data_IF_888680153369
#
_entry.id   IF_888680153369
#
_cell.length_a   1.000
_cell.length_b   1.000
_cell.length_c   1.000
_cell.angle_alpha   90.00
_cell.angle_beta   90.00
_cell.angle_gamma   90.00
#
_symmetry.space_group_name_H-M   'P 1'
#
loop_
_entity.id
_entity.type
_entity.pdbx_description
1 polymer ?
#
# COMPACT_ATOMS: atom_id res chain seq x y z
N UNK A 1 -21.57 -2.89 -9.70
CA UNK A 1 -21.07 -3.85 -10.98
C UNK A 1 -20.78 -4.69 -10.26
N UNK A 2 -21.33 -5.73 -9.77
CA UNK A 2 -20.47 -7.58 -9.32
C UNK A 2 -19.10 -7.33 -9.93
N UNK A 3 -18.05 -8.36 -9.06
CA UNK A 3 -16.71 -8.35 -9.48
C UNK A 3 -16.29 -9.82 -10.34
N UNK A 4 -17.76 -10.52 -10.79
CA UNK A 4 -17.38 -11.40 -11.38
C UNK A 4 -16.57 -12.98 -10.91
N UNK A 5 -16.18 -12.84 -9.84
CA UNK A 5 -15.06 -13.52 -9.05
C UNK A 5 -16.25 -14.63 -8.73
N UNK A 6 -15.36 -15.90 -9.12
CA UNK A 6 -16.28 -17.39 -8.31
C UNK A 6 -15.18 -17.95 -7.54
N UNK A 7 -16.12 -18.37 -6.16
CA UNK A 7 -15.69 -18.90 -5.14
C UNK A 7 -15.73 -20.53 -4.66
N UNK A 8 -14.95 -21.40 -4.41
CA UNK A 8 -16.06 -22.75 -4.05
C UNK A 8 -16.56 -22.67 -2.94
N UNK A 9 -17.49 -23.88 -2.44
CA UNK A 9 -18.27 -23.97 -1.17
C UNK A 9 -17.67 -23.69 -0.02
N UNK A 10 -16.45 -24.28 0.10
CA UNK A 10 -15.59 -24.10 1.32
C UNK A 10 -15.66 -22.14 1.38
N UNK A 11 -14.57 -21.88 0.43
CA UNK A 11 -14.50 -20.77 0.89
C UNK A 11 -15.56 -19.67 0.87
N UNK A 12 -16.97 -19.71 0.69
CA UNK A 12 -18.30 -19.57 0.75
C UNK A 12 -18.72 -19.21 2.58
N UNK A 13 -18.76 -20.71 2.32
CA UNK A 13 -18.70 -21.26 4.47
C UNK A 13 -17.51 -20.61 5.29
N UNK A 14 -16.25 -20.65 5.01
CA UNK A 14 -15.25 -20.17 5.89
C UNK A 14 -15.16 -19.07 6.73
N UNK A 15 -15.06 -18.34 5.03
CA UNK A 15 -14.77 -16.71 4.74
C UNK A 15 -15.93 -15.66 5.63
N UNK A 16 -16.94 -15.89 5.80
CA UNK A 16 -18.02 -16.01 6.25
C UNK A 16 -18.48 -14.51 5.13
N UNK A 17 -18.36 -14.88 4.04
CA UNK A 17 -18.56 -14.24 2.83
C UNK A 17 -20.05 -13.22 2.77
N UNK A 18 -20.81 -13.93 3.86
CA UNK A 18 -22.12 -13.14 3.95
C UNK A 18 -22.55 -11.72 3.53
N UNK A 19 -22.35 -11.14 2.40
CA UNK A 19 -22.80 -10.00 2.20
C UNK A 19 -21.88 -8.53 2.26
N UNK A 20 -20.33 -8.75 2.58
CA UNK A 20 -19.79 -7.92 2.51
C UNK A 20 -18.87 -7.53 1.71
N UNK A 21 -17.65 -8.17 0.83
CA UNK A 21 -16.70 -7.97 -0.17
C UNK A 21 -16.47 -9.06 -0.52
N UNK A 22 -15.87 -8.78 -2.12
CA UNK A 22 -15.17 -10.01 -2.58
C UNK A 22 -13.28 -9.95 -1.67
N UNK A 23 -12.91 -11.04 -1.65
CA UNK A 23 -11.38 -11.42 -1.18
C UNK A 23 -10.53 -10.88 -2.46
N UNK A 24 -10.56 -11.40 -3.41
CA UNK A 24 -10.35 -10.89 -4.59
C UNK A 24 -10.09 -9.09 -4.63
N UNK A 25 -10.95 -8.70 -5.10
CA UNK A 25 -11.10 -7.76 -5.66
C UNK A 25 -11.69 -5.87 -4.81
N UNK A 26 -12.14 -6.36 -3.84
CA UNK A 26 -12.87 -6.15 -2.68
C UNK A 26 -14.12 -5.47 -3.62
N UNK A 27 -14.47 -5.60 -4.18
CA UNK A 27 -15.77 -5.09 -4.42
C UNK A 27 -17.10 -5.85 -3.84
N UNK A 28 -18.42 -5.09 -3.51
CA UNK A 28 -19.43 -5.89 -2.78
C UNK A 28 -19.68 -7.18 -3.72
N UNK A 29 -19.97 -8.18 -2.88
CA UNK A 29 -20.59 -9.32 -3.10
C UNK A 29 -22.18 -8.94 -3.55
N UNK A 30 -22.54 -9.11 -4.32
CA UNK A 30 -24.50 -9.55 -4.19
C UNK A 30 -24.95 -10.70 -3.49
N UNK A 31 -26.22 -10.94 -3.16
CA UNK A 31 -26.69 -12.20 -2.63
C UNK A 31 -26.28 -13.59 -3.24
N UNK A 32 -26.43 -13.67 -4.30
CA UNK A 32 -26.30 -14.60 -5.12
C UNK A 32 -24.57 -14.69 -5.39
N UNK A 33 -23.92 -15.33 -4.74
CA UNK A 33 -22.66 -15.93 -5.03
C UNK A 33 -22.24 -17.01 -6.04
N UNK A 34 -21.96 -17.36 -7.35
CA UNK A 34 -21.53 -18.14 -8.47
C UNK A 34 -20.67 -19.38 -7.31
N UNK A 35 -21.26 -20.73 -7.09
CA UNK A 35 -20.18 -21.83 -6.64
C UNK A 35 -19.57 -22.09 -7.50
N UNK A 36 -18.24 -22.05 -7.86
CA UNK A 36 -17.70 -23.27 -8.56
C UNK A 36 -17.34 -24.44 -7.75
N UNK A 37 -17.44 -25.73 -8.39
CA UNK A 37 -17.58 -26.98 -7.95
C UNK A 37 -16.43 -27.67 -8.06
N UNK A 38 -15.55 -27.29 -8.90
CA UNK A 38 -14.62 -27.67 -9.69
C UNK A 38 -13.24 -27.19 -8.58
N UNK A 39 -13.48 -26.05 -8.33
CA UNK A 39 -12.06 -25.36 -7.17
C UNK A 39 -12.90 -26.66 -5.98
N UNK A 40 -14.30 -26.81 -5.60
CA UNK A 40 -14.77 -27.16 -4.18
C UNK A 40 -13.46 -28.81 -4.38
N UNK A 41 -13.63 -29.30 -5.51
CA UNK A 41 -13.11 -30.78 -5.81
C UNK A 41 -11.93 -30.74 -5.70
N UNK A 42 -10.95 -29.55 -6.08
CA UNK A 42 -9.52 -29.52 -5.67
C UNK A 42 -9.25 -29.22 -4.17
N UNK A 43 -10.12 -28.07 -3.41
CA UNK A 43 -9.40 -27.80 -2.44
C UNK A 43 -9.89 -29.00 -1.50
N UNK A 44 -10.79 -30.06 -1.94
CA UNK A 44 -11.22 -31.19 -1.18
C UNK A 44 -10.09 -32.37 -1.15
N UNK A 45 -9.78 -32.53 -2.55
CA UNK A 45 -8.66 -33.55 -3.38
C UNK A 45 -7.37 -33.47 -2.04
N UNK A 46 -7.09 -31.89 -2.44
CA UNK A 46 -5.64 -31.39 -2.17
C UNK A 46 -5.62 -31.45 -0.58
N UNK A 47 -6.56 -31.33 0.42
CA UNK A 47 -6.85 -30.90 1.62
C UNK A 47 -6.09 -29.44 1.85
N UNK A 48 -6.80 -28.72 1.12
CA UNK A 48 -6.34 -27.65 1.10
C UNK A 48 -7.17 -26.46 2.15
N UNK A 49 -7.23 -27.27 3.67
CA UNK A 49 -8.36 -27.04 4.70
C UNK A 49 -7.09 -25.65 5.27
N UNK A 50 -8.04 -24.38 5.68
CA UNK A 50 -6.95 -23.62 6.47
C UNK A 50 -6.60 -23.97 7.85
N UNK A 51 -6.02 -24.06 8.15
CA UNK A 51 -4.97 -24.27 9.14
C UNK A 51 -5.21 -23.27 9.91
N UNK A 52 -5.37 -23.66 11.66
CA UNK A 52 -5.68 -22.97 12.55
C UNK A 52 -4.49 -22.05 12.87
N UNK A 53 -4.72 -20.82 12.68
CA UNK A 53 -3.89 -19.51 12.63
C UNK A 53 -3.48 -19.80 14.00
N UNK A 54 -2.10 -19.85 13.98
CA UNK A 54 -1.02 -19.84 15.42
C UNK A 54 -1.44 -18.57 15.78
N UNK A 55 -1.84 -18.53 17.20
CA UNK A 55 -1.25 -17.06 17.75
C UNK A 55 0.02 -16.65 17.38
N UNK A 56 0.32 -15.60 17.11
CA UNK A 56 1.43 -14.73 17.35
C UNK A 56 2.24 -14.78 18.41
N UNK A 57 3.56 -15.57 18.07
CA UNK A 57 4.18 -15.14 19.50
C UNK A 57 5.68 -14.52 18.92
N UNK A 58 5.65 -13.43 19.54
CA UNK A 58 7.12 -12.83 18.56
C UNK A 58 8.32 -13.74 19.58
N UNK A 59 9.01 -13.33 18.06
CA UNK A 59 10.33 -13.91 17.86
C UNK A 59 11.04 -13.20 18.48
N UNK A 60 11.98 -14.17 19.43
CA UNK A 60 12.93 -13.69 20.44
C UNK A 60 14.01 -13.18 19.27
N UNK A 61 14.44 -13.80 18.33
CA UNK A 61 15.81 -13.44 17.59
C UNK A 61 15.50 -13.24 16.26
N UNK A 62 15.51 -11.94 16.13
CA UNK A 62 15.21 -11.04 15.16
C UNK A 62 16.65 -10.83 13.83
N UNK A 63 17.13 -11.28 12.78
CA UNK A 63 18.09 -10.92 12.27
C UNK A 63 17.65 -9.96 11.81
N UNK A 64 17.37 -8.47 12.73
CA UNK A 64 16.83 -7.25 12.30
C UNK A 64 17.95 -6.39 11.01
N UNK A 65 16.99 -5.51 10.23
CA UNK A 65 17.42 -4.49 9.83
C UNK A 65 19.25 -4.03 10.63
N UNK A 66 19.78 -3.74 10.27
CA UNK A 66 20.98 -2.67 10.72
C UNK A 66 20.92 -1.34 10.45
N UNK A 67 21.76 -0.09 10.52
CA UNK A 67 21.77 1.20 10.42
C UNK A 67 22.66 1.15 8.83
N UNK A 68 23.22 -0.28 8.40
CA UNK A 68 24.47 -0.56 7.28
C UNK A 68 23.39 -0.68 6.10
N UNK A 69 22.30 -1.81 6.31
CA UNK A 69 21.51 -1.74 5.56
C UNK A 69 20.39 -0.12 5.38
N UNK A 70 19.96 0.17 6.04
CA UNK A 70 19.78 1.29 6.14
C UNK A 70 19.85 2.46 4.96
N UNK A 71 21.32 2.36 5.43
CA UNK A 71 22.45 3.41 4.31
C UNK A 71 22.54 3.19 3.18
N UNK A 72 22.50 1.32 2.86
CA UNK A 72 23.22 0.77 1.92
C UNK A 72 21.26 1.17 0.73
N UNK A 73 20.02 1.08 1.31
CA UNK A 73 18.92 1.44 0.50
C UNK A 73 18.66 2.68 0.38
N UNK A 74 18.72 3.49 1.41
CA UNK A 74 17.99 4.65 1.58
C UNK A 74 19.17 5.85 1.59
N UNK A 75 19.54 6.70 0.76
CA UNK A 75 20.18 7.82 1.43
C UNK A 75 19.60 9.02 2.16
N UNK A 76 18.58 9.03 2.48
CA UNK A 76 17.34 9.46 3.28
C UNK A 76 17.51 8.82 4.54
N UNK A 77 17.10 9.68 5.84
CA UNK A 77 16.83 9.44 7.07
C UNK A 77 15.25 8.59 7.56
N UNK A 78 14.60 9.09 6.00
CA UNK A 78 12.86 8.53 6.59
C UNK A 78 12.36 8.65 4.70
N UNK A 79 11.50 7.46 4.66
CA UNK A 79 11.31 7.03 3.20
C UNK A 79 9.44 6.90 3.17
N UNK A 80 8.51 6.94 2.70
CA UNK A 80 7.36 6.70 2.56
C UNK A 80 7.12 5.44 2.89
N UNK A 81 6.09 5.22 3.65
CA UNK A 81 5.81 3.69 4.00
C UNK A 81 5.46 2.60 2.63
N UNK A 82 5.03 3.01 2.09
CA UNK A 82 4.71 2.29 0.43
C UNK A 82 6.29 2.24 0.14
N UNK A 83 6.74 2.90 -0.22
CA UNK A 83 7.95 2.40 -1.05
C UNK A 83 9.07 1.69 -0.32
N UNK A 84 8.92 2.23 1.27
CA UNK A 84 9.81 1.27 2.16
C UNK A 84 9.14 -0.21 2.20
N UNK A 85 8.26 -0.62 1.94
CA UNK A 85 7.83 -2.17 1.92
C UNK A 85 8.29 -2.64 0.56
N UNK A 86 8.29 -1.98 -0.72
CA UNK A 86 8.13 -1.97 -1.75
C UNK A 86 9.44 -2.31 -1.88
N UNK A 87 10.77 -2.14 -1.27
CA UNK A 87 11.92 -2.29 -1.16
C UNK A 87 11.96 -3.31 -0.35
N UNK A 88 11.74 -2.74 0.77
CA UNK A 88 12.18 -3.90 2.12
C UNK A 88 11.89 -5.54 1.68
N UNK A 89 10.52 -5.43 1.46
CA UNK A 89 9.74 -7.01 1.58
C UNK A 89 10.49 -7.44 -0.25
N UNK A 90 10.58 -6.94 -1.36
CA UNK A 90 10.36 -7.16 -2.33
C UNK A 90 9.67 -7.78 -3.33
N UNK A 91 10.17 -9.23 -3.63
CA UNK A 91 9.55 -10.46 -4.19
C UNK A 91 8.09 -10.83 -3.52
N UNK A 92 8.45 -10.76 -2.03
CA UNK A 92 7.19 -11.56 -0.76
C UNK A 92 5.95 -10.25 -1.14
N UNK A 93 5.85 -9.08 -1.54
CA UNK A 93 4.73 -8.44 -1.92
C UNK A 93 4.19 -8.41 -3.66
N UNK A 94 4.69 -9.23 -4.58
CA UNK A 94 4.30 -9.07 -5.66
C UNK A 94 3.37 -8.78 -6.14
N UNK A 95 2.51 -9.35 -5.38
CA UNK A 95 0.94 -9.58 -5.65
C UNK A 95 0.20 -7.94 -5.12
N UNK A 96 -0.62 -7.42 -6.05
CA UNK A 96 -0.48 -5.66 -5.48
C UNK A 96 -2.09 -5.71 -5.24
N UNK A 97 -2.82 -6.91 -4.55
CA UNK A 97 -3.53 -7.03 -3.79
C UNK A 97 -3.74 -6.90 -2.50
N UNK A 98 -2.16 -7.62 -1.86
CA UNK A 98 -1.57 -8.16 -0.78
C UNK A 98 -0.98 -7.00 -0.75
N UNK A 99 -0.12 -6.56 -1.46
CA UNK A 99 0.71 -5.28 -1.04
C UNK A 99 -0.33 -3.99 -0.27
N UNK A 100 -1.56 -3.47 -0.82
CA UNK A 100 -2.96 -2.76 -0.75
C UNK A 100 -3.14 -3.05 0.94
N UNK A 101 -3.20 -4.10 0.75
CA UNK A 101 -3.98 -4.91 2.33
C UNK A 101 -2.69 -4.65 3.30
N UNK A 102 -0.88 -4.83 3.02
CA UNK A 102 -0.23 -5.20 3.89
C UNK A 102 -0.07 -3.53 4.34
N UNK A 103 0.04 -2.90 3.17
CA UNK A 103 0.07 -1.30 3.41
C UNK A 103 -0.78 -0.07 4.24
N UNK A 104 -2.07 -1.04 4.24
CA UNK A 104 -3.21 -0.74 4.71
C UNK A 104 -3.49 -1.16 6.39
N UNK A 105 -3.02 -2.27 6.63
CA UNK A 105 -2.49 -3.01 8.04
C UNK A 105 -1.11 -2.18 8.70
N UNK A 106 -0.42 -1.91 7.82
CA UNK A 106 0.82 -1.68 8.71
C UNK A 106 0.45 0.03 9.41
N UNK A 107 -0.11 0.74 8.61
CA UNK A 107 -0.21 2.19 8.63
C UNK A 107 -1.07 2.27 9.91
N UNK A 108 -2.39 1.55 9.22
CA UNK A 108 -3.23 1.32 10.93
C UNK A 108 -2.71 0.87 11.99
N UNK A 109 -1.91 -0.34 12.21
CA UNK A 109 -1.26 -0.96 13.07
C UNK A 109 -0.45 0.17 14.05
N UNK A 110 0.44 0.87 13.31
CA UNK A 110 1.29 1.64 13.56
C UNK A 110 0.77 3.25 14.16
N UNK A 111 -0.15 3.45 13.90
CA UNK A 111 -1.29 4.57 13.87
C UNK A 111 -2.04 4.07 15.62
N UNK A 112 -2.64 3.30 15.68
CA UNK A 112 -3.41 2.59 17.01
C UNK A 112 -2.37 2.44 17.75
N UNK A 113 -1.52 2.15 17.62
CA UNK A 113 -0.05 1.52 18.35
C UNK A 113 0.88 2.37 18.97
N UNK A 114 0.16 3.26 18.08
CA UNK A 114 1.62 4.88 18.62
C UNK A 114 3.02 4.66 18.19
N UNK A 115 3.30 3.92 16.98
CA UNK A 115 4.77 3.37 16.84
C UNK A 115 5.40 3.62 15.87
N UNK A 116 4.84 5.04 15.43
CA UNK A 116 5.49 5.99 14.58
C UNK A 116 6.91 6.70 15.42
N UNK A 117 7.54 6.75 15.01
CA UNK A 117 8.39 7.35 15.56
C UNK A 117 8.76 8.93 14.86
N UNK A 118 8.97 9.24 14.53
CA UNK A 118 8.87 10.64 13.69
C UNK A 118 7.71 11.29 13.32
N UNK A 119 7.03 10.72 12.02
CA UNK A 119 5.93 11.36 11.74
C UNK A 119 5.05 10.05 11.24
N UNK A 120 3.84 10.68 11.03
CA UNK A 120 3.24 9.09 10.27
C UNK A 120 2.90 9.08 8.46
N UNK A 121 3.17 8.04 8.56
CA UNK A 121 3.81 7.45 6.87
C UNK A 121 4.54 7.01 6.60
N UNK A 122 5.29 8.12 7.52
CA UNK A 122 7.26 7.43 7.12
C UNK A 122 8.08 6.88 8.15
N UNK A 123 8.95 6.23 7.61
CA UNK A 123 9.74 5.17 8.06
C UNK A 123 11.24 5.65 8.44
N UNK A 124 11.78 5.28 9.53
CA UNK A 124 13.12 5.91 9.47
C UNK A 124 13.41 3.87 10.50
N UNK A 125 14.88 4.12 10.26
CA UNK A 125 15.10 3.16 11.11
C UNK A 125 14.59 2.56 12.04
N UNK A 126 14.04 2.99 13.36
CA UNK A 126 13.60 2.85 14.49
C UNK A 126 12.27 1.85 14.25
N UNK A 127 11.42 2.59 13.37
CA UNK A 127 10.09 2.25 12.55
C UNK A 127 10.43 1.14 11.50
N UNK A 128 11.34 0.50 11.07
CA UNK A 128 11.80 -0.60 10.46
C UNK A 128 12.35 -1.44 11.19
N UNK A 129 12.62 -1.32 12.67
CA UNK A 129 13.34 -2.31 13.48
C UNK A 129 11.70 -3.07 13.84
N UNK A 130 10.87 -1.98 14.45
CA UNK A 130 9.45 -1.97 14.81
C UNK A 130 8.57 -2.92 14.19
N UNK A 131 9.22 -2.99 12.58
CA UNK A 131 8.78 -3.71 12.14
C UNK A 131 9.10 -4.82 11.85
N UNK A 132 10.48 -5.23 11.57
CA UNK A 132 10.88 -6.56 11.96
C UNK A 132 10.27 -7.30 12.97
N UNK A 133 10.58 -6.56 14.24
CA UNK A 133 9.93 -7.46 15.75
C UNK A 133 8.64 -7.93 15.10
N UNK A 134 7.75 -6.93 14.21
CA UNK A 134 5.89 -7.59 14.24
C UNK A 134 6.06 -8.48 13.41
N UNK A 135 6.59 -8.70 12.35
CA UNK A 135 6.92 -9.64 11.36
C UNK A 135 7.79 -10.88 11.62
N UNK A 136 8.09 -10.73 13.01
CA UNK A 136 9.41 -11.78 12.94
C UNK A 136 10.24 -12.15 11.94
N UNK A 137 10.42 -10.76 11.04
CA UNK A 137 11.79 -10.52 10.21
C UNK A 137 13.12 -11.38 10.16
N UNK A 138 13.42 -12.53 9.28
CA UNK A 138 14.29 -13.36 9.19
C UNK A 138 14.93 -13.15 7.80
N UNK A 139 16.35 -12.69 7.87
CA UNK A 139 16.96 -12.50 6.71
C UNK A 139 17.63 -13.94 6.15
N UNK A 140 17.76 -14.68 6.90
CA UNK A 140 18.13 -15.71 6.28
C UNK A 140 16.78 -16.51 6.16
N UNK A 141 15.90 -16.37 6.72
CA UNK A 141 14.80 -17.20 6.34
C UNK A 141 13.53 -16.77 5.95
N UNK A 142 13.29 -16.07 4.65
CA UNK A 142 12.47 -15.80 3.67
C UNK A 142 11.43 -15.90 3.51
N UNK A 143 11.48 -17.53 3.27
CA UNK A 143 10.09 -18.52 3.62
C UNK A 143 9.23 -18.57 4.48
N UNK A 144 9.56 -18.46 5.68
CA UNK A 144 9.06 -18.41 7.09
C UNK A 144 9.12 -17.44 7.63
N UNK A 145 9.56 -16.14 6.93
CA UNK A 145 9.43 -14.35 7.13
C UNK A 145 7.67 -14.58 6.04
N UNK A 146 7.93 -14.83 4.63
CA UNK A 146 6.67 -14.27 3.77
C UNK A 146 5.41 -15.27 4.74
N UNK A 147 5.53 -16.22 4.99
CA UNK A 147 4.16 -17.19 5.61
C UNK A 147 4.12 -16.38 7.09
N UNK A 148 4.67 -16.12 7.96
CA UNK A 148 4.53 -15.06 9.39
C UNK A 148 3.90 -13.79 8.70
N UNK A 149 4.38 -12.76 7.47
CA UNK A 149 4.00 -11.62 6.87
C UNK A 149 2.31 -11.79 6.40
N UNK A 150 1.97 -13.23 6.04
CA UNK A 150 0.60 -13.27 5.05
C UNK A 150 -0.28 -13.48 6.36
N UNK A 151 0.13 -14.32 7.54
CA UNK A 151 -0.68 -15.20 8.13
C UNK A 151 -1.02 -13.37 9.36
N UNK A 152 0.19 -12.52 9.23
CA UNK A 152 -0.36 -11.25 10.09
C UNK A 152 -1.40 -10.23 9.51
N UNK A 153 -1.01 -10.10 8.38
CA UNK A 153 -2.16 -9.53 7.46
C UNK A 153 -3.39 -10.15 7.15
N UNK A 154 -3.72 -11.73 7.45
CA UNK A 154 -4.59 -12.04 7.42
C UNK A 154 -5.42 -12.28 8.45
N UNK A 155 -4.80 -12.42 9.54
CA UNK A 155 -5.31 -12.06 10.90
C UNK A 155 -5.56 -10.83 10.79
N UNK A 156 -5.13 -9.50 11.03
CA UNK A 156 -5.12 -8.36 10.86
C UNK A 156 -6.49 -7.66 10.04
N UNK A 157 -6.77 -8.22 9.42
CA UNK A 157 -7.62 -8.27 8.26
C UNK A 157 -9.29 -8.64 8.62
N UNK A 158 -8.84 -9.82 8.96
CA UNK A 158 -10.11 -10.67 9.72
C UNK A 158 -10.88 -10.16 11.08
N UNK A 159 -10.22 -8.97 11.50
CA UNK A 159 -10.31 -8.50 12.95
C UNK A 159 -10.77 -6.72 12.68
N UNK A 160 -10.18 -6.60 11.38
CA UNK A 160 -11.01 -5.12 10.89
C UNK A 160 -10.62 -4.61 9.62
N UNK A 161 -12.14 -5.35 9.04
CA UNK A 161 -12.58 -5.97 7.88
C UNK A 161 -13.20 -4.12 7.50
N UNK A 162 -13.33 -2.94 7.77
CA UNK A 162 -13.72 -1.73 7.42
C UNK A 162 -12.44 -1.85 6.47
N UNK A 163 -11.44 -1.96 6.73
CA UNK A 163 -10.00 -1.27 6.17
C UNK A 163 -10.48 -1.64 4.79
N UNK A 164 -10.50 -3.22 4.33
CA UNK A 164 -10.78 -3.51 2.90
C UNK A 164 -12.07 -2.83 2.27
N UNK A 165 -12.81 -2.04 2.40
CA UNK A 165 -13.78 -1.24 1.49
C UNK A 165 -13.14 -0.45 0.37
N UNK A 166 -13.43 -0.68 -1.24
CA UNK A 166 -13.16 0.26 -2.16
C UNK A 166 -14.36 1.52 -2.14
N UNK A 167 -14.21 2.82 -1.60
CA UNK A 167 -14.58 3.31 -2.07
C UNK A 167 -14.02 4.88 -2.71
N UNK A 168 -13.42 5.11 -4.02
CA UNK A 168 -12.62 5.66 -5.06
C UNK A 168 -13.38 6.23 -5.59
N UNK A 169 -13.37 7.78 -5.82
CA UNK A 169 -13.63 8.68 -6.92
C UNK A 169 -12.29 8.23 -7.94
N UNK A 170 -12.86 8.23 -9.25
CA UNK A 170 -11.34 8.08 -10.40
C UNK A 170 -10.83 9.07 -10.12
N UNK A 171 -9.82 9.40 -9.18
CA UNK A 171 -8.56 10.31 -9.98
C UNK A 171 -7.28 9.96 -11.14
N UNK A 172 -6.93 11.26 -11.67
CA UNK A 172 -6.13 11.14 -12.24
C UNK A 172 -4.99 12.45 -12.12
N UNK A 173 -3.58 11.41 -12.30
CA UNK A 173 -2.73 13.03 -12.08
C UNK A 173 -1.89 13.50 -13.04
N UNK A 174 -1.80 14.29 -13.53
CA UNK A 174 -0.71 14.42 -14.88
C UNK A 174 0.06 14.97 -14.84
N UNK A 175 1.71 14.59 -14.97
CA UNK A 175 2.76 15.04 -14.89
C UNK A 175 3.04 15.80 -16.20
N UNK A 176 2.85 17.04 -16.09
CA UNK A 176 3.52 18.11 -17.61
C UNK A 176 5.10 17.84 -17.91
N UNK A 177 5.15 17.73 -19.69
CA UNK A 177 6.47 17.71 -19.97
C UNK A 177 7.47 18.91 -19.81
N UNK A 178 8.66 18.71 -19.74
CA UNK A 178 9.75 20.19 -19.37
C UNK A 178 10.59 19.47 -20.52
N UNK A 179 10.45 20.33 -21.48
CA UNK A 179 11.65 19.92 -22.45
C UNK A 179 12.92 20.61 -22.38
N UNK A 180 13.01 21.40 -21.62
CA UNK A 180 14.60 21.97 -21.55
C UNK A 180 15.10 21.21 -20.40
N UNK A 181 14.56 20.22 -19.88
CA UNK A 181 14.99 19.61 -18.54
C UNK A 181 14.79 17.98 -18.99
N UNK A 182 14.21 17.71 -20.17
CA UNK A 182 14.04 16.41 -20.52
C UNK A 182 12.85 15.39 -19.67
N UNK A 183 11.81 16.26 -19.49
CA UNK A 183 11.23 15.56 -18.47
C UNK A 183 10.14 15.45 -19.63
N UNK A 184 9.37 13.94 -19.48
CA UNK A 184 8.23 13.91 -20.55
C UNK A 184 7.06 13.60 -19.77
N UNK A 185 6.29 13.66 -20.37
CA UNK A 185 4.76 13.87 -20.17
C UNK A 185 4.30 12.45 -19.46
N UNK A 186 3.52 12.25 -17.57
CA UNK A 186 2.76 11.06 -18.15
C UNK A 186 1.64 11.24 -17.40
N UNK A 187 0.82 10.22 -17.36
CA UNK A 187 -0.66 10.28 -16.96
C UNK A 187 -0.61 8.99 -16.26
N UNK A 188 -0.87 9.69 -14.83
CA UNK A 188 -1.31 8.71 -13.89
C UNK A 188 -3.01 8.35 -13.75
N UNK A 189 -3.67 7.23 -14.39
CA UNK A 189 -4.90 7.05 -14.07
C UNK A 189 -5.59 6.03 -13.15
N UNK A 190 -6.05 6.50 -12.08
CA UNK A 190 -6.19 5.68 -10.59
C UNK A 190 -6.88 3.86 -11.05
N UNK A 191 -7.24 3.80 -12.41
CA UNK A 191 -8.22 2.91 -13.02
C UNK A 191 -7.80 1.99 -13.22
N UNK A 192 -6.12 2.44 -13.49
CA UNK A 192 -5.32 1.18 -14.34
C UNK A 192 -3.72 1.20 -13.14
N UNK A 193 -3.97 2.17 -12.08
CA UNK A 193 -2.79 2.02 -11.07
C UNK A 193 -2.78 0.47 -10.45
N UNK A 194 -2.07 -0.35 -10.56
CA UNK A 194 -2.20 -1.88 -10.11
C UNK A 194 -2.30 -1.54 -8.39
N UNK A 195 -1.97 -0.52 -7.82
CA UNK A 195 -2.36 -0.67 -5.92
C UNK A 195 -3.15 0.66 -5.73
N UNK A 196 -4.14 0.40 -4.97
CA UNK A 196 -4.98 1.29 -3.99
C UNK A 196 -3.90 2.55 -3.67
N UNK A 197 -4.74 3.37 -3.34
CA UNK A 197 -4.18 4.33 -1.89
C UNK A 197 -3.93 3.75 -0.56
N UNK A 198 -2.49 4.16 0.41
CA UNK A 198 -1.51 5.29 -0.83
C UNK A 198 -0.43 4.91 -1.42
N UNK A 199 -0.47 5.89 -3.20
CA UNK A 199 0.59 6.46 -3.65
C UNK A 199 1.40 6.57 -3.55
N UNK A 200 3.00 6.52 -3.71
CA UNK A 200 3.98 6.71 -3.32
C UNK A 200 4.63 7.59 -4.63
N UNK A 201 5.14 8.27 -4.55
CA UNK A 201 5.40 9.47 -5.45
C UNK A 201 6.92 9.86 -5.42
N UNK A 202 8.20 9.78 -6.15
CA UNK A 202 9.75 10.35 -5.91
C UNK A 202 10.25 9.53 -6.79
N UNK A 203 11.68 9.90 -6.84
CA UNK A 203 12.80 9.31 -7.83
C UNK A 203 13.27 8.15 -7.95
N UNK A 204 12.57 7.30 -6.62
CA UNK A 204 12.88 6.10 -6.78
C UNK A 204 12.77 5.16 -7.82
N UNK A 205 13.12 4.09 -8.42
CA UNK A 205 12.45 3.38 -9.34
C UNK A 205 11.24 2.21 -8.84
N UNK A 206 11.17 2.35 -7.99
CA UNK A 206 9.89 1.65 -7.50
C UNK A 206 8.97 2.29 -6.93
N UNK A 207 9.30 3.46 -6.82
CA UNK A 207 8.12 4.14 -6.68
C UNK A 207 6.58 3.88 -7.35
N UNK A 208 5.14 3.99 -6.95
CA UNK A 208 4.66 3.72 -7.79
C UNK A 208 4.22 4.79 -8.52
N UNK A 209 4.58 6.16 -8.78
CA UNK A 209 4.30 7.26 -8.89
C UNK A 209 5.83 7.67 -9.32
N UNK A 210 7.01 6.72 -10.38
CA UNK A 210 7.84 7.33 -10.44
C UNK A 210 8.10 8.73 -11.28
N UNK A 211 8.95 9.52 -10.52
CA UNK A 211 9.61 10.85 -11.44
C UNK A 211 10.78 10.43 -11.74
N UNK A 212 11.47 10.10 -12.57
CA UNK A 212 13.09 9.97 -12.58
C UNK A 212 13.73 11.69 -12.83
N UNK A 213 13.69 12.44 -12.00
CA UNK A 213 14.11 13.96 -12.17
C UNK A 213 14.72 13.96 -11.01
N UNK A 214 15.81 14.91 -10.87
CA UNK A 214 17.26 15.42 -10.24
C UNK A 214 16.43 16.06 -9.23
N UNK A 215 15.23 16.64 -9.64
CA UNK A 215 14.61 17.93 -8.85
C UNK A 215 13.69 17.32 -7.45
N UNK A 216 13.39 15.75 -7.95
CA UNK A 216 12.65 15.01 -7.29
C UNK A 216 13.52 14.22 -6.21
N UNK A 217 12.70 14.46 -4.96
CA UNK A 217 14.12 13.19 -3.96
C UNK A 217 13.46 12.33 -4.15
N UNK A 218 14.32 11.09 -3.90
CA UNK A 218 13.81 9.63 -3.52
C UNK A 218 12.52 9.26 -3.45
N UNK A 219 12.14 9.45 -1.82
CA UNK A 219 10.89 9.45 -1.69
C UNK A 219 10.07 10.47 -1.48
N UNK A 220 9.21 11.72 -2.49
CA UNK A 220 9.02 13.06 -2.03
C UNK A 220 7.58 12.83 -1.79
N UNK A 221 6.58 12.28 -2.40
CA UNK A 221 5.11 12.56 -2.33
C UNK A 221 4.30 11.28 -1.24
N UNK A 222 3.44 10.90 -0.65
CA UNK A 222 2.46 10.38 -0.72
C UNK A 222 1.08 11.04 -0.91
N UNK A 223 0.33 10.04 -1.62
CA UNK A 223 -1.00 10.32 -1.66
C UNK A 223 -1.84 9.40 -0.67
N UNK A 224 -2.75 9.94 -0.18
CA UNK A 224 -3.49 9.32 0.87
C UNK A 224 -5.08 9.30 1.00
N UNK A 225 -5.17 8.77 1.44
CA UNK A 225 -7.55 8.78 1.92
C UNK A 225 -6.90 9.39 2.94
N UNK A 226 -7.97 10.63 2.84
CA UNK A 226 -8.46 11.75 4.06
C UNK A 226 -9.55 11.14 5.07
N UNK A 227 -9.84 11.44 5.54
CA UNK A 227 -11.31 10.71 6.80
C UNK A 227 -12.38 11.54 5.60
N UNK A 228 -12.16 11.88 4.92
CA UNK A 228 -14.11 12.45 4.54
C UNK A 228 -13.92 11.62 2.99
N UNK A 229 -12.81 10.47 3.01
CA UNK A 229 -12.74 10.04 1.42
C UNK A 229 -11.75 10.68 0.16
N UNK A 230 -11.82 12.12 0.57
CA UNK A 230 -11.22 12.96 -0.45
C UNK A 230 -9.65 12.23 -0.42
N UNK A 231 -9.01 12.76 -1.62
CA UNK A 231 -7.48 12.30 -1.83
C UNK A 231 -6.87 13.66 -0.81
N UNK A 232 -5.92 13.17 -0.66
CA UNK A 232 -4.58 14.01 0.21
C UNK A 232 -3.37 14.25 -0.06
N UNK A 233 -2.45 14.60 0.36
CA UNK A 233 -0.89 15.07 -0.39
C UNK A 233 -0.15 14.42 1.06
N UNK A 234 0.92 13.97 1.03
CA UNK A 234 2.11 14.28 2.50
C UNK A 234 2.89 14.73 1.79
N UNK A 235 4.09 15.40 2.35
CA UNK A 235 5.53 15.91 1.99
C UNK A 235 6.46 14.53 2.87
N UNK A 236 7.50 13.84 2.08
CA UNK A 236 8.18 12.79 2.47
C UNK A 236 9.63 13.12 3.51
N UNK A 237 9.09 14.52 3.32
CA UNK A 237 10.90 15.20 3.75
C UNK A 237 11.69 15.04 2.90
N UNK A 238 10.84 15.52 1.62
CA UNK A 238 11.65 16.57 0.54
C UNK A 238 12.63 17.28 0.83
N UNK A 239 13.46 17.53 -0.26
CA UNK A 239 15.26 18.14 -0.55
C UNK A 239 14.80 19.38 -0.46
N UNK A 240 13.95 19.65 -1.62
CA UNK A 240 13.65 20.63 -2.48
C UNK A 240 12.42 21.39 -1.75
N UNK A 241 10.93 21.03 -0.99
CA UNK A 241 10.44 21.17 -0.52
C UNK A 241 9.30 20.78 -1.92
N UNK A 242 7.89 20.77 -1.74
CA UNK A 242 6.58 20.81 -2.36
C UNK A 242 5.82 22.35 -2.23
N UNK A 243 5.75 23.37 -3.28
CA UNK A 243 5.26 24.43 -3.13
C UNK A 243 3.91 24.55 -3.23
N UNK A 244 3.16 23.64 -2.90
CA UNK A 244 1.76 23.41 -2.39
C UNK A 244 2.29 23.28 -1.28
N UNK A 245 2.03 24.71 -0.03
CA UNK A 245 2.60 24.63 1.56
C UNK A 245 1.91 23.78 2.24
N UNK A 246 2.34 22.21 1.76
CA UNK A 246 1.97 20.89 2.28
C UNK A 246 2.64 21.03 4.44
N UNK A 247 2.21 21.57 5.26
CA UNK A 247 2.35 21.68 6.31
C UNK A 247 1.91 20.20 6.73
N UNK A 248 2.66 19.87 6.19
CA UNK A 248 2.54 17.68 6.75
C UNK A 248 1.57 17.52 6.15
N UNK A 249 0.50 17.85 5.79
CA UNK A 249 -0.88 17.46 4.34
C UNK A 249 -1.56 17.84 4.13
N UNK A 250 -2.02 17.89 2.79
CA UNK A 250 -2.57 18.58 2.61
C UNK A 250 -4.28 17.99 1.81
N UNK A 251 -5.42 17.92 1.60
CA UNK A 251 -6.55 17.63 1.05
C UNK A 251 -6.52 18.44 -0.63
N UNK A 252 -6.29 17.27 -1.08
CA UNK A 252 -6.33 17.72 -2.72
C UNK A 252 -7.46 18.18 -3.29
N UNK A 253 -7.81 19.18 -3.83
CA UNK A 253 -9.26 19.45 -4.87
C UNK A 253 -9.32 19.12 -6.46
N UNK A 254 -10.26 19.11 -7.43
CA UNK A 254 -10.54 19.31 -8.60
C UNK A 254 -9.10 20.50 -9.22
N UNK A 255 -8.25 20.41 -10.43
CA UNK A 255 -7.40 21.10 -10.79
C UNK A 255 -6.16 22.19 -10.10
N UNK A 256 -6.12 21.06 -8.62
CA UNK A 256 -4.98 21.94 -7.77
C UNK A 256 -3.77 21.25 -9.12
N UNK A 257 -2.40 22.22 -8.71
CA UNK A 257 -1.58 21.64 -9.16
C UNK A 257 -0.24 21.63 -8.06
N UNK A 258 0.31 20.64 -8.36
CA UNK A 258 1.48 20.05 -7.38
C UNK A 258 2.77 21.11 -8.32
N UNK A 259 3.28 21.78 -7.22
CA UNK A 259 4.80 22.13 -7.98
C UNK A 259 5.91 21.37 -6.57
N UNK A 260 6.85 20.30 -7.48
CA UNK A 260 7.58 19.58 -7.35
C UNK A 260 8.98 20.63 -7.51
N UNK A 261 9.56 21.70 -6.19
CA UNK A 261 10.42 21.99 -7.05
C UNK A 261 9.86 23.17 -7.40
N UNK A 262 10.99 23.67 -8.40
CA UNK A 262 10.83 24.72 -9.51
C UNK A 262 10.43 24.10 -10.97
N UNK A 263 10.33 23.11 -11.17
CA UNK A 263 10.60 22.12 -12.67
C UNK A 263 9.26 21.14 -12.91
N UNK A 264 8.99 20.18 -11.65
CA UNK A 264 7.69 19.46 -12.15
C UNK A 264 6.28 19.99 -12.15
N UNK A 265 5.22 19.72 -12.28
CA UNK A 265 3.92 20.28 -12.20
C UNK A 265 3.08 18.71 -12.32
N UNK A 266 2.29 18.72 -11.45
CA UNK A 266 1.34 17.91 -11.77
C UNK A 266 -0.25 18.54 -11.64
N UNK A 267 -1.46 18.32 -12.45
CA UNK A 267 -2.28 18.71 -12.14
C UNK A 267 -3.27 17.72 -11.40
N UNK A 268 -4.03 17.70 -10.88
CA UNK A 268 -5.33 16.70 -10.07
C UNK A 268 -6.35 16.64 -11.01
N UNK A 269 -6.51 15.68 -11.50
CA UNK A 269 -8.45 15.88 -11.91
C UNK A 269 -9.25 14.67 -11.10
N UNK A 270 -10.20 14.58 -10.31
CA UNK A 270 -11.17 13.91 -9.77
C UNK A 270 -12.22 13.94 -10.10
N UNK A 271 -12.81 12.62 -10.58
CA UNK A 271 -13.96 12.58 -11.53
C UNK A 271 -14.79 12.05 -10.30
N UNK A 272 -16.00 12.95 -9.67
CA UNK A 272 -16.92 12.48 -8.86
C UNK A 272 -17.83 11.86 -9.71
N UNK A 273 -17.89 10.36 -10.13
CA UNK A 273 -18.84 9.70 -10.39
C UNK A 273 -20.00 10.19 -9.54
N UNK A 274 -21.07 10.98 -9.84
CA UNK A 274 -22.26 11.15 -9.69
C UNK A 274 -23.25 9.58 -9.59
N UNK A 275 -23.11 8.56 -8.54
CA UNK A 275 -23.09 7.25 -8.51
C UNK A 275 -24.71 7.70 -8.24
#
# INVERSE_FOLDING_TARGET
MTCGHTFCRYCIGHNKLNGKTCPLCRQPLNQTSCINTIIYNFVRLFNLRRKSLKIYKPVETVNTVDETWWCDNFIKPQVSVSLFLRIFLHDMVSVPIFFDDLTACVIDFFTVNKLWSKAKYVFNINDCKAFSELIGYDKEDKEATNERLHNWVEHYITKHPAMCMKKYEKIILKLYQDRTHRIDSHVFDSAVLPNRLPWDGGRHAKSLIHMPHSSVSLSHLLFVKTKNNNLGVVDCGSTIGTMIKVNNYHTLKENDIIHIGDRLEITVSIDKNKA
#
